data_IF_358931437248
#
_entry.id   IF_358931437248
#
_cell.length_a   1.000
_cell.length_b   1.000
_cell.length_c   1.000
_cell.angle_alpha   90.00
_cell.angle_beta   90.00
_cell.angle_gamma   90.00
#
_symmetry.space_group_name_H-M   'P 1'
#
loop_
_entity.id
_entity.type
_entity.pdbx_description
1 polymer ?
#
# COMPACT_ATOMS: atom_id res chain seq x y z
N UNK A 1 21.68 1.00 16.70
CA UNK A 1 21.46 0.48 15.39
C UNK A 1 20.05 0.73 14.91
N UNK A 2 19.77 1.63 14.41
CA UNK A 2 18.42 1.75 13.72
C UNK A 2 17.85 0.52 13.09
N UNK A 3 16.98 -0.47 13.60
CA UNK A 3 16.34 -0.96 12.47
C UNK A 3 15.74 -0.34 11.27
N UNK A 4 16.12 -0.13 10.27
CA UNK A 4 15.42 0.82 9.48
C UNK A 4 14.40 0.27 9.22
N UNK A 5 13.02 0.69 9.43
CA UNK A 5 11.58 0.74 9.71
C UNK A 5 11.00 0.41 7.65
N UNK A 6 10.93 -1.02 7.76
CA UNK A 6 10.40 -1.22 6.49
C UNK A 6 9.51 -0.93 6.31
N UNK A 7 8.87 -0.62 4.89
CA UNK A 7 7.29 0.20 4.59
C UNK A 7 6.59 -0.81 4.49
N UNK A 8 5.27 -0.12 5.50
CA UNK A 8 4.09 -0.66 5.26
C UNK A 8 3.40 -1.46 4.20
N UNK A 9 2.85 -2.38 3.55
CA UNK A 9 2.42 -2.93 2.48
C UNK A 9 1.05 -2.36 2.06
N UNK A 10 0.92 -1.24 2.28
CA UNK A 10 -0.25 -0.30 1.97
C UNK A 10 0.52 0.41 0.85
N UNK A 11 1.36 1.22 1.29
CA UNK A 11 2.44 2.13 0.62
C UNK A 11 3.01 1.15 -0.30
N UNK A 12 3.36 0.47 -0.47
CA UNK A 12 3.92 -0.55 -1.78
C UNK A 12 2.57 -1.04 -2.51
N UNK A 13 1.67 -1.28 -2.49
CA UNK A 13 0.57 -1.28 -2.95
C UNK A 13 0.41 0.24 -3.92
N UNK A 14 0.41 1.11 -2.80
CA UNK A 14 0.11 2.67 -3.79
C UNK A 14 1.21 2.78 -4.40
N UNK A 15 2.57 2.85 -4.53
CA UNK A 15 3.69 2.68 -5.26
C UNK A 15 3.75 1.87 -6.31
N UNK A 16 3.09 0.79 -6.58
CA UNK A 16 2.99 -0.40 -7.69
C UNK A 16 1.89 0.22 -8.67
N UNK A 17 0.44 0.69 -7.70
CA UNK A 17 -0.32 1.52 -8.94
C UNK A 17 0.18 3.21 -9.79
N UNK A 18 0.94 3.62 -9.13
CA UNK A 18 1.57 4.59 -9.84
C UNK A 18 2.54 4.21 -11.02
N UNK A 19 3.37 2.93 -10.64
CA UNK A 19 4.27 2.97 -11.22
C UNK A 19 3.72 1.96 -12.73
N UNK A 20 2.74 1.41 -12.32
CA UNK A 20 1.88 0.22 -13.39
C UNK A 20 1.25 1.54 -14.33
N UNK A 21 0.71 2.45 -13.54
CA UNK A 21 -0.20 3.72 -14.08
C UNK A 21 0.90 4.58 -14.93
N UNK A 22 1.98 5.13 -15.11
CA UNK A 22 3.12 5.71 -15.64
C UNK A 22 3.83 4.89 -16.59
N UNK A 23 4.06 3.45 -16.79
CA UNK A 23 3.76 2.90 -17.77
C UNK A 23 3.15 2.34 -18.46
N UNK A 24 2.05 2.29 -18.27
CA UNK A 24 0.40 2.53 -19.28
C UNK A 24 0.40 4.09 -19.65
N UNK A 25 0.86 4.99 -19.11
CA UNK A 25 0.86 6.29 -19.58
C UNK A 25 1.77 6.39 -20.95
N UNK A 26 3.23 5.85 -20.38
CA UNK A 26 4.15 5.77 -21.23
C UNK A 26 3.84 5.01 -22.32
N UNK A 27 3.32 4.08 -22.51
CA UNK A 27 2.50 3.18 -23.81
C UNK A 27 1.60 3.75 -24.55
N UNK A 28 0.62 4.37 -24.11
CA UNK A 28 -0.14 5.50 -24.56
C UNK A 28 0.67 6.89 -25.59
N UNK A 29 1.96 6.89 -24.81
CA UNK A 29 2.66 7.95 -25.67
C UNK A 29 3.65 7.49 -26.74
N UNK A 30 3.83 6.41 -26.61
CA UNK A 30 5.13 5.78 -27.48
C UNK A 30 4.40 5.30 -28.61
N UNK A 31 5.42 5.58 -29.86
CA UNK A 31 4.93 4.33 -31.00
C UNK A 31 4.91 3.33 -31.17
N UNK A 32 5.20 2.35 -29.97
CA UNK A 32 5.19 1.22 -30.02
C UNK A 32 4.63 0.65 -28.38
N UNK A 33 3.48 0.97 -28.17
CA UNK A 33 2.61 1.31 -26.85
C UNK A 33 2.70 -0.29 -26.41
N UNK A 34 2.83 -1.60 -27.12
CA UNK A 34 2.65 -2.47 -26.49
C UNK A 34 2.67 -3.21 -25.75
N UNK A 35 4.60 -3.16 -25.56
CA UNK A 35 5.29 -3.69 -24.45
C UNK A 35 5.03 -2.63 -23.10
N UNK A 36 5.44 -1.53 -22.90
CA UNK A 36 4.81 -0.67 -21.94
C UNK A 36 3.58 -0.45 -21.19
N UNK A 37 2.29 -1.04 -22.31
CA UNK A 37 1.08 -1.17 -21.64
C UNK A 37 0.80 -1.90 -20.86
N UNK A 38 1.10 -3.25 -21.42
CA UNK A 38 1.20 -4.64 -21.13
C UNK A 38 2.23 -4.97 -19.81
N UNK A 39 2.72 -4.13 -19.80
CA UNK A 39 4.31 -4.43 -18.52
C UNK A 39 3.47 -3.68 -17.36
N UNK A 40 2.95 -2.48 -17.42
CA UNK A 40 2.07 -1.56 -16.67
C UNK A 40 0.77 -2.11 -16.16
N UNK A 41 -0.07 -2.38 -17.13
CA UNK A 41 -0.88 -3.48 -16.79
C UNK A 41 -1.32 -4.82 -15.87
N UNK A 42 -0.06 -5.48 -16.23
CA UNK A 42 0.44 -6.22 -15.42
C UNK A 42 0.99 -6.37 -14.07
N UNK A 43 1.65 -5.03 -13.69
CA UNK A 43 1.73 -4.45 -12.30
C UNK A 43 0.62 -4.32 -11.69
N UNK A 44 -0.33 -3.62 -12.44
CA UNK A 44 -1.54 -3.04 -11.51
C UNK A 44 -2.38 -4.00 -11.41
N UNK A 45 -2.51 -4.76 -11.85
CA UNK A 45 -3.43 -6.19 -11.93
C UNK A 45 -2.86 -7.35 -10.83
N UNK A 46 -1.59 -7.18 -10.79
CA UNK A 46 -0.88 -8.25 -9.39
C UNK A 46 -1.18 -7.35 -8.58
N UNK A 47 -0.70 -5.73 -8.16
CA UNK A 47 -1.57 -5.00 -7.19
C UNK A 47 -3.24 -5.45 -6.86
N UNK A 48 -3.65 -4.94 -7.91
CA UNK A 48 -5.04 -5.15 -7.78
C UNK A 48 -5.55 -6.75 -7.05
N UNK A 49 -4.83 -7.72 -7.43
CA UNK A 49 -5.16 -9.43 -6.64
C UNK A 49 -4.22 -9.21 -5.30
N UNK A 50 -3.37 -8.28 -4.59
CA UNK A 50 -2.95 -8.67 -3.68
C UNK A 50 -4.29 -8.79 -2.64
N UNK A 51 -3.61 -9.25 -1.47
CA UNK A 51 -4.42 -8.71 0.50
C UNK A 51 -3.91 -7.75 0.54
N UNK A 52 -4.50 -6.70 0.58
CA UNK A 52 -4.26 -5.21 1.04
C UNK A 52 -4.98 -4.36 1.13
N UNK A 53 -5.21 -3.31 1.31
CA UNK A 53 -6.12 -2.45 1.74
C UNK A 53 -6.53 -1.53 0.40
N UNK A 54 -5.62 -1.76 -0.64
CA UNK A 54 -5.95 -1.14 -2.52
C UNK A 54 -5.92 -2.50 -2.84
N UNK A 55 -6.01 -3.99 -2.52
CA UNK A 55 -6.59 -4.97 -3.36
C UNK A 55 -8.23 -4.67 -3.87
N UNK A 56 -8.23 -4.80 -4.76
CA UNK A 56 -9.77 -4.63 -5.39
C UNK A 56 -10.21 -5.90 -5.15
N UNK A 57 -9.32 -7.19 -5.68
CA UNK A 57 -9.74 -8.66 -5.48
C UNK A 57 -9.66 -9.50 -4.52
N UNK A 58 -8.52 -9.04 -3.39
CA UNK A 58 -8.03 -10.04 -2.10
C UNK A 58 -7.94 -11.21 -2.66
N UNK A 59 -7.20 -11.55 -3.22
CA UNK A 59 -7.39 -12.90 -3.88
C UNK A 59 -5.62 -13.49 -3.53
N UNK A 60 -4.94 -12.57 -3.76
CA UNK A 60 -3.39 -12.72 -3.41
C UNK A 60 -2.73 -12.79 -2.17
N UNK A 61 -2.63 -14.39 -1.16
CA UNK A 61 -1.95 -13.37 0.48
C UNK A 61 -0.42 -12.95 0.03
N UNK A 62 -0.20 -12.17 0.63
CA UNK A 62 1.38 -11.46 0.95
C UNK A 62 2.43 -12.34 0.26
N UNK A 63 2.53 -13.54 0.80
CA UNK A 63 3.29 -13.96 0.50
C UNK A 63 3.53 -14.76 -0.89
N UNK A 64 2.55 -14.64 -1.74
CA UNK A 64 2.25 -14.92 -3.07
C UNK A 64 2.81 -13.95 -3.99
N UNK A 65 2.31 -12.81 -3.52
CA UNK A 65 2.15 -11.77 -4.03
C UNK A 65 3.73 -10.57 -3.94
N UNK A 66 5.00 -10.85 -2.80
CA UNK A 66 5.80 -11.05 -2.79
C UNK A 66 6.60 -11.85 -4.12
N UNK A 67 6.52 -13.19 -4.18
CA UNK A 67 6.89 -14.37 -5.28
C UNK A 67 6.62 -13.03 -6.47
N UNK A 68 4.94 -12.99 -6.95
CA UNK A 68 4.71 -12.42 -8.17
C UNK A 68 5.45 -10.90 -7.92
N UNK A 69 5.82 -9.79 -7.16
CA UNK A 69 6.32 -8.95 -7.32
C UNK A 69 7.72 -9.22 -8.10
N UNK A 70 8.58 -10.27 -7.77
CA UNK A 70 9.98 -10.81 -7.96
C UNK A 70 9.46 -11.09 -9.39
N UNK A 71 8.89 -11.76 -9.86
CA UNK A 71 8.63 -12.33 -11.15
C UNK A 71 8.15 -11.37 -12.19
N UNK A 72 6.80 -10.42 -11.98
CA UNK A 72 7.17 -8.90 -12.59
C UNK A 72 8.24 -7.95 -12.67
N UNK A 73 8.91 -7.82 -11.70
CA UNK A 73 10.21 -7.38 -11.83
C UNK A 73 11.11 -7.61 -12.81
N UNK A 74 10.98 -9.09 -13.14
CA UNK A 74 12.04 -9.72 -14.16
C UNK A 74 11.53 -9.66 -15.11
N UNK A 75 10.34 -10.10 -15.37
CA UNK A 75 9.80 -9.74 -16.54
C UNK A 75 9.67 -8.29 -16.83
N UNK A 76 9.57 -7.62 -15.95
CA UNK A 76 9.83 -5.87 -16.55
C UNK A 76 10.82 -5.40 -17.06
N UNK A 77 12.22 -6.29 -16.73
CA UNK A 77 13.71 -5.92 -17.07
C UNK A 77 14.05 -6.82 -18.31
N UNK A 78 13.17 -7.34 -18.30
CA UNK A 78 13.18 -8.53 -19.95
C UNK A 78 12.58 -7.50 -20.77
N UNK A 79 11.80 -7.12 -20.54
CA UNK A 79 10.48 -6.55 -21.21
C UNK A 79 11.57 -4.96 -22.01
N UNK A 80 12.12 -4.48 -20.73
CA UNK A 80 12.97 -2.98 -21.21
C UNK A 80 14.30 -3.74 -22.16
N UNK A 81 14.61 -4.67 -22.06
CA UNK A 81 15.69 -5.30 -22.92
C UNK A 81 15.37 -5.74 -24.32
N UNK A 82 14.05 -5.48 -24.90
CA UNK A 82 13.20 -5.90 -26.39
C UNK A 82 13.23 -5.04 -27.28
N UNK A 83 14.18 -5.67 -28.29
CA UNK A 83 14.74 -4.48 -29.73
C UNK A 83 13.80 -3.49 -30.43
N UNK A 84 12.30 -3.95 -30.16
CA UNK A 84 11.61 -2.98 -30.99
C UNK A 84 11.00 -2.05 -29.89
N UNK A 85 11.54 -1.29 -28.76
CA UNK A 85 11.28 -0.40 -28.20
C UNK A 85 11.93 0.77 -28.69
N UNK A 86 11.93 1.98 -28.99
CA UNK A 86 12.31 3.25 -29.32
C UNK A 86 12.93 3.48 -28.19
N UNK A 87 14.55 4.10 -27.65
CA UNK A 87 15.43 4.07 -27.00
C UNK A 87 15.13 5.64 -25.91
N UNK A 88 14.28 6.16 -26.28
CA UNK A 88 13.46 7.58 -24.91
C UNK A 88 12.63 6.72 -24.13
N UNK A 89 11.38 5.70 -24.83
CA UNK A 89 10.24 5.02 -24.07
C UNK A 89 11.18 4.02 -23.13
N UNK A 90 12.46 3.04 -23.89
CA UNK A 90 13.40 2.40 -23.08
C UNK A 90 14.12 2.39 -21.74
N UNK A 91 14.66 4.37 -21.96
CA UNK A 91 14.83 4.41 -20.96
C UNK A 91 13.86 4.95 -19.69
N UNK A 92 12.67 5.55 -20.11
CA UNK A 92 11.77 5.47 -19.04
C UNK A 92 11.28 4.25 -18.46
N UNK A 93 11.24 2.89 -19.18
CA UNK A 93 11.06 2.10 -18.82
C UNK A 93 12.02 1.47 -17.38
N UNK A 94 13.50 1.26 -18.19
CA UNK A 94 14.42 1.35 -17.52
C UNK A 94 14.12 1.87 -16.07
N UNK A 95 14.00 3.38 -16.12
CA UNK A 95 13.79 3.90 -14.51
C UNK A 95 12.73 3.58 -13.79
N UNK A 96 11.79 3.67 -14.61
CA UNK A 96 10.25 3.13 -13.93
C UNK A 96 10.86 1.74 -12.95
N UNK A 97 11.55 0.49 -13.50
CA UNK A 97 11.89 -0.55 -13.58
C UNK A 97 12.45 -0.73 -11.88
N UNK A 98 13.71 0.76 -12.58
CA UNK A 98 14.75 0.59 -10.93
C UNK A 98 13.73 1.40 -9.91
N UNK A 99 12.81 2.23 -10.00
CA UNK A 99 11.98 2.68 -8.91
C UNK A 99 10.96 1.44 -8.66
N UNK A 100 11.10 0.40 -9.09
CA UNK A 100 9.84 -0.52 -9.23
C UNK A 100 10.71 -1.57 -8.27
N UNK A 101 11.62 -2.12 -8.85
CA UNK A 101 12.62 -2.75 -7.85
C UNK A 101 13.07 -2.27 -6.37
N UNK A 102 13.35 -0.83 -6.21
CA UNK A 102 13.71 -0.52 -5.06
C UNK A 102 12.40 -0.25 -4.14
N UNK A 103 11.00 0.20 -4.46
CA UNK A 103 9.77 -0.65 -3.51
C UNK A 103 9.92 -2.17 -3.34
N UNK A 104 10.23 -2.82 -3.83
CA UNK A 104 9.80 -4.36 -4.20
C UNK A 104 10.88 -4.89 -2.66
N UNK A 105 12.25 -4.37 -3.11
CA UNK A 105 13.44 -4.53 -1.87
C UNK A 105 12.71 -3.85 -0.99
N UNK A 106 12.12 -2.49 -0.67
CA UNK A 106 12.37 -2.06 0.87
C UNK A 106 10.93 -2.56 1.80
N UNK A 107 9.76 -3.33 0.60
CA UNK A 107 9.28 -3.21 1.50
C UNK A 107 8.79 -4.44 2.81
N UNK A 108 7.92 -4.33 3.52
CA UNK A 108 7.72 -5.27 4.51
C UNK A 108 6.55 -5.96 4.02
N UNK A 109 6.78 -7.29 3.81
CA UNK A 109 6.02 -8.52 3.33
C UNK A 109 4.88 -9.26 4.66
N UNK A 110 5.49 -8.78 5.50
CA UNK A 110 5.18 -9.72 7.17
C UNK A 110 3.42 -9.26 6.94
N UNK A 111 3.00 -10.24 7.75
CA UNK A 111 1.40 -10.75 8.29
C UNK A 111 1.47 -9.22 9.19
N UNK A 112 0.20 -8.53 8.79
CA UNK A 112 0.13 -7.88 10.27
C UNK A 112 -0.76 -8.65 11.16
N UNK A 113 0.71 -8.73 12.22
CA UNK A 113 -0.06 -9.31 13.34
C UNK A 113 -1.41 -8.37 14.07
N UNK A 114 -2.48 -9.68 14.44
CA UNK A 114 -3.55 -8.60 14.89
C UNK A 114 -2.76 -8.04 15.92
N UNK A 115 -3.29 -6.49 16.12
CA UNK A 115 -2.80 -5.95 17.44
C UNK A 115 -3.55 -6.73 18.38
N UNK A 116 -2.42 -7.29 19.57
CA UNK A 116 -3.32 -8.23 20.56
C UNK A 116 -3.41 -7.07 21.53
N UNK A 117 -5.42 -7.11 21.10
CA UNK A 117 -5.91 -6.79 22.38
C UNK A 117 -5.76 -7.11 23.96
N UNK A 118 -4.82 -6.13 24.58
CA UNK A 118 -4.51 -6.67 25.62
C UNK A 118 -5.59 -7.12 26.39
N UNK A 119 -5.67 -8.35 26.14
CA UNK A 119 -6.46 -9.16 27.48
C UNK A 119 -6.11 -8.88 29.07
N UNK A 120 -5.73 -7.78 29.28
CA UNK A 120 -5.91 -7.13 30.83
C UNK A 120 -6.84 -6.45 30.85
N UNK A 121 -8.12 -7.26 31.44
CA UNK A 121 -8.93 -6.49 31.99
C UNK A 121 -8.55 -5.16 32.81
N UNK A 122 -7.92 -4.82 33.82
CA UNK A 122 -7.54 -3.73 34.35
C UNK A 122 -7.15 -2.59 33.48
N UNK A 123 -6.84 -2.67 32.11
CA UNK A 123 -6.50 -1.84 31.28
C UNK A 123 -7.82 -1.43 30.59
N UNK A 124 -8.75 -2.29 30.41
CA UNK A 124 -10.09 -1.98 29.62
C UNK A 124 -11.07 -0.78 30.80
N UNK A 125 -10.74 -1.86 31.82
CA UNK A 125 -11.76 -1.20 32.93
C UNK A 125 -10.94 0.67 33.33
N UNK A 126 -9.65 0.41 33.38
CA UNK A 126 -9.33 1.86 34.16
C UNK A 126 -9.54 2.92 32.43
N UNK A 127 -9.43 2.54 31.17
CA UNK A 127 -10.17 2.98 29.96
C UNK A 127 -11.83 3.79 30.38
N UNK A 128 -12.51 2.29 30.22
CA UNK A 128 -13.66 2.62 30.59
C UNK A 128 -14.55 3.77 32.35
N UNK A 129 -13.64 3.75 33.52
CA UNK A 129 -13.57 4.66 34.28
C UNK A 129 -13.43 5.80 33.97
N UNK A 130 -12.67 5.84 33.05
CA UNK A 130 -11.73 7.38 32.94
C UNK A 130 -12.68 7.93 31.76
N UNK A 131 -13.18 7.42 30.66
CA UNK A 131 -14.08 7.84 29.81
C UNK A 131 -15.80 8.06 30.35
N UNK A 132 -15.94 7.63 31.62
CA UNK A 132 -17.23 7.15 32.60
C UNK A 132 -17.29 8.81 33.59
N UNK A 133 -16.16 9.16 33.74
CA UNK A 133 -15.43 10.10 34.55
C UNK A 133 -15.55 11.62 33.59
N UNK A 134 -15.37 11.75 32.45
CA UNK A 134 -15.67 12.39 31.12
C UNK A 134 -16.90 13.00 31.19
N UNK A 135 -17.74 11.50 30.69
CA UNK A 135 -19.13 11.78 30.58
C UNK A 135 -20.10 12.29 31.82
N UNK A 136 -19.59 11.81 32.88
CA UNK A 136 -20.23 12.95 34.43
C UNK A 136 -19.82 14.04 34.31
N UNK A 137 -18.90 14.35 34.14
CA UNK A 137 -18.64 15.68 34.20
C UNK A 137 -19.41 17.04 33.17
N UNK A 138 -19.36 15.58 31.58
CA UNK A 138 -20.16 16.95 30.71
C UNK A 138 -21.76 16.82 30.88
N UNK A 139 -22.69 16.05 31.54
CA UNK A 139 -23.46 15.46 32.27
C UNK A 139 -23.93 16.71 33.13
N UNK A 140 -23.34 16.78 33.74
CA UNK A 140 -23.26 17.43 35.76
C UNK A 140 -23.54 19.14 35.05
N UNK A 141 -22.30 19.06 33.60
CA UNK A 141 -22.42 20.72 33.50
C UNK A 141 -23.59 21.22 32.29
N UNK A 142 -24.08 20.16 31.64
CA UNK A 142 -25.21 20.27 31.16
C UNK A 142 -26.20 20.85 31.61
N UNK A 143 -26.63 19.71 33.00
CA UNK A 143 -27.58 19.64 33.83
C UNK A 143 -27.62 20.93 34.46
N UNK A 144 -26.21 22.03 34.83
CA UNK A 144 -26.14 22.60 35.95
C UNK A 144 -26.47 24.15 34.70
N UNK A 145 -26.34 24.26 33.34
CA UNK A 145 -26.69 25.01 32.81
C UNK A 145 -27.92 25.22 32.43
N UNK A 146 -28.70 24.22 32.25
CA UNK A 146 -29.97 24.16 31.88
C UNK A 146 -31.16 24.65 33.30
N UNK A 147 -30.11 24.19 34.74
CA UNK A 147 -30.87 25.09 35.99
C UNK A 147 -30.89 26.41 35.89
N UNK A 148 -29.47 27.32 35.33
CA UNK A 148 -29.03 28.34 35.23
C UNK A 148 -30.11 29.24 34.44
N UNK A 149 -30.75 28.87 33.66
CA UNK A 149 -31.65 29.35 32.58
C UNK A 149 -32.82 29.39 32.54
N UNK A 150 -33.19 28.81 33.97
CA UNK A 150 -34.25 29.05 34.50
C UNK A 150 -34.71 29.99 35.68
#
# INVERSE_FOLDING_TARGET
MVAEGKRSFWLHQAAEYVIGGALVATGLQSPEPLVPTMVGALIALNTACADGPLGAFRRVSRRLHRILDWLVLAVSILASAVSNVDDATRIVMIMIVVVFAVVVWRTDYSPRQPRSVSSDPSRADDVGRQAGRVAGHAAARARDKWRRSR
#
